data_IF_627098058637
#
_entry.id   IF_627098058637
#
_cell.length_a   1.000
_cell.length_b   1.000
_cell.length_c   1.000
_cell.angle_alpha   90.00
_cell.angle_beta   90.00
_cell.angle_gamma   90.00
#
_symmetry.space_group_name_H-M   'P 1'
#
loop_
_entity.id
_entity.type
_entity.pdbx_description
1 polymer ?
#
# COMPACT_ATOMS: atom_id res chain seq x y z
N UNK A 1 22.54 6.09 12.47
CA UNK A 1 21.11 6.49 12.19
C UNK A 1 21.29 4.57 12.78
N UNK A 2 20.06 5.04 13.13
CA UNK A 2 19.11 3.82 13.89
C UNK A 2 18.66 3.30 12.74
N UNK A 3 18.46 1.61 12.49
CA UNK A 3 17.82 1.20 11.35
C UNK A 3 16.84 0.25 11.79
N UNK A 4 16.99 -0.49 12.82
CA UNK A 4 16.05 -1.24 13.76
C UNK A 4 16.12 -1.14 15.06
N UNK A 5 15.05 -1.17 15.40
CA UNK A 5 14.92 -1.82 16.97
C UNK A 5 13.83 -3.05 17.28
N UNK A 6 14.09 -3.57 18.25
CA UNK A 6 13.15 -4.77 19.02
C UNK A 6 13.51 -4.69 20.32
N UNK A 7 12.67 -4.92 21.54
CA UNK A 7 12.43 -4.37 22.35
C UNK A 7 10.88 -4.74 22.81
N UNK A 8 10.58 -4.03 24.41
CA UNK A 8 9.45 -4.26 25.15
C UNK A 8 8.31 -3.48 24.39
N UNK A 9 7.28 -3.67 24.39
CA UNK A 9 6.30 -2.28 24.29
C UNK A 9 5.64 -1.84 25.26
N UNK A 10 5.71 -0.49 25.13
CA UNK A 10 5.34 -0.28 26.92
C UNK A 10 4.22 0.86 26.54
N UNK A 11 3.92 1.20 25.67
CA UNK A 11 2.87 1.87 24.96
C UNK A 11 2.26 1.59 23.26
N UNK A 12 1.20 1.75 23.11
CA UNK A 12 0.74 1.55 21.65
C UNK A 12 -0.30 2.99 21.38
N UNK A 13 0.00 3.74 20.37
CA UNK A 13 -1.35 4.71 20.22
C UNK A 13 -1.69 4.36 18.27
N UNK A 14 -2.71 4.80 17.81
CA UNK A 14 -2.37 4.53 16.45
C UNK A 14 -1.28 5.18 15.67
N UNK A 15 -0.74 6.43 16.29
CA UNK A 15 0.17 7.34 15.51
C UNK A 15 1.79 7.18 15.84
N UNK A 16 1.95 6.27 17.42
CA UNK A 16 3.14 6.24 17.82
C UNK A 16 3.24 5.08 18.84
N UNK A 17 4.16 4.55 19.30
CA UNK A 17 4.62 3.80 20.23
C UNK A 17 5.85 3.77 20.76
N UNK A 18 5.55 3.65 22.21
CA UNK A 18 6.92 3.36 23.27
C UNK A 18 7.70 2.20 22.95
N UNK A 19 9.02 1.57 22.80
CA UNK A 19 9.84 1.13 22.87
C UNK A 19 10.82 1.17 24.01
N UNK A 20 11.03 -0.07 24.94
CA UNK A 20 12.18 -0.28 25.46
C UNK A 20 12.97 -1.28 25.03
N UNK A 21 13.88 -0.41 24.84
CA UNK A 21 15.36 -0.89 24.10
C UNK A 21 16.53 -1.29 25.39
N UNK A 22 16.50 -2.01 26.40
CA UNK A 22 17.95 -2.32 27.25
C UNK A 22 17.28 -1.30 27.94
N UNK A 23 16.38 -0.57 28.38
CA UNK A 23 15.85 0.73 29.59
C UNK A 23 16.21 1.82 28.87
N UNK A 24 16.04 2.17 27.69
CA UNK A 24 16.06 2.83 26.80
C UNK A 24 14.79 2.82 26.26
N UNK A 25 13.87 4.10 26.73
CA UNK A 25 12.59 4.35 25.77
C UNK A 25 13.17 5.15 24.90
N UNK A 26 12.40 4.44 23.91
CA UNK A 26 12.03 5.32 22.19
C UNK A 26 10.67 5.35 21.33
N UNK A 27 10.56 6.89 21.68
CA UNK A 27 9.09 6.68 21.15
C UNK A 27 9.72 6.82 19.55
N UNK A 28 8.59 6.02 18.70
CA UNK A 28 8.58 5.38 17.09
C UNK A 28 7.39 6.30 16.35
N UNK A 29 6.99 6.96 15.93
CA UNK A 29 5.98 7.11 14.57
C UNK A 29 5.84 6.30 13.85
N UNK A 30 4.29 5.85 13.97
CA UNK A 30 4.19 4.46 13.11
C UNK A 30 2.75 4.34 12.17
N UNK A 31 2.78 4.28 10.71
CA UNK A 31 1.71 4.03 10.25
C UNK A 31 0.64 3.07 10.61
N UNK A 32 -0.88 3.21 10.23
CA UNK A 32 -1.61 2.66 10.73
C UNK A 32 -2.08 0.80 10.48
N UNK A 33 -1.23 0.96 9.17
CA UNK A 33 -0.90 -0.62 9.03
C UNK A 33 0.16 -1.07 10.13
N UNK A 34 1.40 -0.22 10.52
CA UNK A 34 2.37 -0.96 11.17
C UNK A 34 1.62 -1.45 12.44
N UNK A 35 0.44 -0.34 13.04
CA UNK A 35 -0.22 -0.35 14.58
C UNK A 35 -0.64 -1.78 14.13
N UNK A 36 -1.67 -1.50 13.32
CA UNK A 36 -2.36 -2.95 13.37
C UNK A 36 -1.82 -4.29 13.52
N UNK A 37 -0.55 -4.03 12.39
CA UNK A 37 0.14 -5.61 12.84
C UNK A 37 1.01 -5.45 14.38
N UNK A 38 1.22 -4.70 15.23
CA UNK A 38 1.67 -4.54 16.55
C UNK A 38 0.74 -5.42 17.50
N UNK A 39 -1.02 -4.88 17.13
CA UNK A 39 -1.67 -4.96 18.13
C UNK A 39 -1.85 -6.46 17.84
N UNK A 40 -2.08 -6.99 16.55
CA UNK A 40 -2.26 -8.37 16.07
C UNK A 40 -0.71 -9.82 16.46
N UNK A 41 0.05 -8.57 16.50
CA UNK A 41 1.56 -9.49 17.03
C UNK A 41 1.17 -10.02 18.80
N UNK A 42 0.14 -9.57 19.58
CA UNK A 42 -0.23 -10.34 20.88
C UNK A 42 0.76 -9.65 21.83
N UNK A 43 0.24 -10.02 22.95
CA UNK A 43 0.83 -9.88 24.27
C UNK A 43 1.94 -10.00 24.55
N UNK A 44 3.09 -10.65 24.06
CA UNK A 44 4.53 -10.89 24.56
C UNK A 44 5.18 -9.36 24.46
N UNK A 45 4.42 -8.47 24.49
CA UNK A 45 5.84 -7.50 24.61
C UNK A 45 6.62 -7.06 23.68
N UNK A 46 7.21 -8.23 23.16
CA UNK A 46 8.28 -7.97 22.66
C UNK A 46 8.25 -7.65 20.76
N UNK A 47 8.18 -6.66 20.14
CA UNK A 47 8.28 -6.19 19.13
C UNK A 47 9.20 -6.23 18.43
N UNK A 48 9.42 -6.00 16.74
CA UNK A 48 11.03 -5.59 15.93
C UNK A 48 9.75 -4.61 14.80
N UNK A 49 10.86 -3.44 14.95
CA UNK A 49 10.57 -2.58 13.79
C UNK A 49 11.95 -2.05 13.06
N UNK A 50 11.44 -2.37 11.45
CA UNK A 50 12.61 -1.16 10.58
C UNK A 50 12.38 -0.02 10.98
N UNK A 51 13.44 1.30 10.98
CA UNK A 51 13.16 1.72 11.47
C UNK A 51 13.94 3.11 10.17
N UNK A 52 13.45 4.21 10.35
CA UNK A 52 13.73 5.64 9.24
C UNK A 52 14.08 6.38 10.11
N UNK A 53 15.54 6.90 10.14
CA UNK A 53 16.01 7.63 11.35
C UNK A 53 15.84 9.15 10.07
N UNK A 54 14.40 10.27 11.13
CA UNK A 54 14.70 11.83 10.24
C UNK A 54 15.40 12.37 11.38
N UNK A 55 16.03 13.00 10.89
CA UNK A 55 16.94 14.10 11.53
C UNK A 55 16.58 15.20 10.87
N UNK A 56 16.44 16.40 11.28
CA UNK A 56 16.35 17.89 11.38
C UNK A 56 16.56 18.75 12.04
N UNK A 57 16.85 20.35 12.19
CA UNK A 57 17.39 21.12 13.10
C UNK A 57 16.59 20.99 14.08
N UNK A 58 17.55 20.48 15.29
CA UNK A 58 16.79 20.75 16.70
C UNK A 58 15.81 19.12 16.95
N UNK A 59 15.39 18.26 16.18
CA UNK A 59 14.69 17.08 16.15
C UNK A 59 15.10 16.11 15.81
N UNK A 60 15.20 14.65 16.09
CA UNK A 60 15.40 13.58 15.84
C UNK A 60 14.40 12.75 15.98
N UNK A 61 13.57 12.19 15.05
CA UNK A 61 12.40 11.52 14.63
C UNK A 61 12.31 10.14 14.53
N UNK A 62 12.16 9.13 14.64
CA UNK A 62 11.66 7.83 14.23
C UNK A 62 10.55 7.46 13.43
N UNK A 63 10.64 6.79 12.39
CA UNK A 63 9.66 6.33 12.08
C UNK A 63 9.72 4.92 11.77
N UNK A 64 8.70 3.95 12.62
CA UNK A 64 8.83 2.72 12.76
C UNK A 64 7.99 1.56 11.65
N UNK A 65 8.26 0.91 11.05
CA UNK A 65 7.69 -0.09 9.76
C UNK A 65 7.16 -1.62 10.41
N UNK A 66 6.50 -2.34 10.26
CA UNK A 66 6.62 -3.50 10.53
C UNK A 66 7.49 -4.18 9.38
N UNK A 67 7.32 -4.05 8.17
CA UNK A 67 8.25 -4.87 7.54
C UNK A 67 9.26 -3.59 6.35
N UNK A 68 10.63 -4.46 6.15
CA UNK A 68 11.90 -3.90 5.74
C UNK A 68 10.55 -3.25 3.82
N UNK A 69 9.99 -3.56 3.49
CA UNK A 69 9.10 -3.19 2.23
C UNK A 69 8.48 -2.08 2.71
N UNK A 70 7.14 -1.80 3.98
CA UNK A 70 7.13 -0.70 4.21
C UNK A 70 7.36 0.44 4.83
N UNK A 71 9.06 0.19 4.97
CA UNK A 71 10.43 1.19 5.12
C UNK A 71 10.58 1.94 3.67
N UNK A 72 10.86 1.03 2.70
CA UNK A 72 11.56 1.23 1.85
C UNK A 72 10.04 2.18 0.88
N UNK A 73 8.76 2.04 0.87
CA UNK A 73 7.80 2.60 0.78
C UNK A 73 7.86 4.33 0.99
N UNK A 74 8.34 4.27 2.52
CA UNK A 74 7.97 5.22 3.25
C UNK A 74 9.13 5.95 2.65
N UNK A 75 10.65 5.53 2.28
CA UNK A 75 11.56 6.19 1.70
C UNK A 75 11.70 6.95 0.67
N UNK A 76 10.99 5.86 -0.21
CA UNK A 76 10.91 5.92 -1.53
C UNK A 76 9.84 7.61 -1.59
N UNK A 77 8.77 7.72 -0.73
CA UNK A 77 7.63 8.56 -0.87
C UNK A 77 8.33 9.78 -0.14
N UNK A 78 9.10 9.96 0.76
CA UNK A 78 9.83 11.48 1.38
C UNK A 78 10.96 11.62 0.53
N UNK A 79 11.56 11.18 -0.75
CA UNK A 79 12.20 11.15 -1.42
C UNK A 79 11.41 12.39 -2.89
N UNK A 80 10.10 12.50 -2.81
CA UNK A 80 9.19 13.02 -3.85
C UNK A 80 8.64 14.18 -3.26
N UNK A 81 9.35 15.42 -4.10
CA UNK A 81 9.07 16.98 -3.77
C UNK A 81 7.98 16.92 -3.14
N UNK A 82 7.40 17.54 -2.17
CA UNK A 82 6.87 18.01 -1.27
C UNK A 82 5.88 16.87 -0.47
N UNK A 83 6.36 15.67 -0.69
CA UNK A 83 5.77 14.67 0.62
C UNK A 83 7.22 14.58 1.83
N UNK A 84 6.36 15.25 3.17
CA UNK A 84 7.24 15.31 4.08
C UNK A 84 7.05 13.64 5.16
N UNK A 85 7.84 13.72 6.29
CA UNK A 85 7.34 12.31 6.54
C UNK A 85 6.02 12.47 6.91
N UNK A 86 5.60 13.54 7.53
CA UNK A 86 3.81 13.54 8.26
C UNK A 86 3.15 12.64 7.07
N UNK A 87 2.89 13.18 6.02
CA UNK A 87 2.46 12.91 4.72
C UNK A 87 2.58 11.43 4.35
N UNK A 88 4.00 10.95 4.03
CA UNK A 88 4.30 9.68 4.09
C UNK A 88 3.57 8.63 4.99
N UNK A 89 3.70 9.32 6.41
CA UNK A 89 3.02 8.02 7.43
C UNK A 89 1.29 7.90 6.91
N UNK A 90 0.46 9.22 6.59
CA UNK A 90 -1.01 8.93 6.32
C UNK A 90 -0.94 8.37 5.05
N UNK A 91 -0.31 8.39 4.14
CA UNK A 91 -0.13 7.68 2.98
C UNK A 91 -0.38 6.52 3.18
N UNK A 92 0.72 6.03 3.85
CA UNK A 92 1.10 3.94 4.18
C UNK A 92 -0.07 3.83 5.35
N UNK A 93 -1.06 4.73 6.16
CA UNK A 93 -1.90 4.80 6.88
C UNK A 93 -3.48 4.54 6.05
N UNK A 94 -3.64 5.58 5.04
CA UNK A 94 -4.62 5.13 4.09
C UNK A 94 -5.01 4.10 3.20
N UNK A 95 -3.49 3.38 2.39
CA UNK A 95 -3.29 2.37 1.54
C UNK A 95 -2.30 1.88 1.89
N UNK A 96 -2.55 -0.02 1.79
CA UNK A 96 -1.75 -1.20 2.13
C UNK A 96 -0.61 -1.14 0.98
N UNK A 97 0.48 -1.37 1.53
CA UNK A 97 1.67 -0.99 0.79
C UNK A 97 1.54 -1.79 -0.66
N UNK A 98 1.09 -3.08 -0.89
CA UNK A 98 1.03 -3.35 -1.88
C UNK A 98 -0.54 -2.81 -3.05
N UNK A 99 -1.15 -2.21 -2.53
CA UNK A 99 -1.94 -1.35 -3.01
C UNK A 99 -1.57 -0.52 -3.49
N UNK A 100 -0.83 0.27 -3.03
CA UNK A 100 0.29 1.76 -3.12
C UNK A 100 0.84 1.51 -4.08
N UNK A 101 1.89 0.04 -4.18
CA UNK A 101 2.82 0.23 -5.56
C UNK A 101 1.56 -0.41 -6.83
N UNK A 102 1.07 -0.94 -6.56
CA UNK A 102 -0.48 -1.19 -7.75
C UNK A 102 -0.70 -0.05 -8.55
N UNK A 103 -0.99 0.60 -7.39
CA UNK A 103 -1.72 2.12 -7.61
C UNK A 103 -0.29 3.03 -8.47
N UNK A 104 0.89 3.17 -7.94
CA UNK A 104 1.77 3.80 -8.84
C UNK A 104 2.46 3.46 -10.02
N UNK A 105 2.70 1.74 -10.08
CA UNK A 105 2.77 1.38 -11.64
C UNK A 105 1.69 1.54 -12.30
N UNK A 106 0.30 1.59 -11.84
CA UNK A 106 -0.57 1.66 -12.98
C UNK A 106 -1.10 3.02 -13.52
N UNK A 107 -0.14 3.84 -12.97
CA UNK A 107 -0.26 5.19 -13.01
C UNK A 107 -1.64 5.98 -12.56
N UNK A 108 -2.56 5.18 -11.22
CA UNK A 108 -3.75 5.51 -10.98
C UNK A 108 -3.69 6.84 -10.02
N UNK A 109 -4.31 7.97 -10.66
CA UNK A 109 -4.27 9.33 -9.96
C UNK A 109 -5.44 9.16 -9.04
N UNK A 110 -6.93 8.50 -9.72
CA UNK A 110 -7.98 8.99 -9.26
C UNK A 110 -7.87 7.65 -7.58
N UNK A 111 -6.95 6.93 -7.59
CA UNK A 111 -7.18 5.99 -6.15
C UNK A 111 -5.70 6.59 -5.53
N UNK A 112 -5.06 7.17 -5.61
CA UNK A 112 -4.06 7.99 -5.00
C UNK A 112 -4.33 9.31 -4.46
N UNK A 113 -5.33 9.99 -5.03
CA UNK A 113 -6.23 11.10 -4.46
C UNK A 113 -7.49 10.58 -2.86
N UNK A 114 -7.40 9.32 -3.26
CA UNK A 114 -7.92 9.13 -2.35
C UNK A 114 -7.78 9.59 -0.50
N UNK A 115 -6.25 9.47 -0.64
CA UNK A 115 -6.11 9.67 0.68
C UNK A 115 -5.74 10.79 0.85
N UNK A 116 -6.35 11.13 2.37
CA UNK A 116 -6.39 12.34 3.03
C UNK A 116 -4.84 13.19 2.72
N UNK A 117 -4.99 14.90 2.34
CA UNK A 117 -3.43 15.44 1.99
C UNK A 117 -2.72 15.15 0.62
N UNK A 118 -3.45 14.38 -0.62
CA UNK A 118 -2.86 13.74 -1.96
C UNK A 118 -4.16 14.77 -2.72
N UNK A 119 -3.40 15.63 -3.04
CA UNK A 119 -4.04 16.16 -4.47
C UNK A 119 -3.97 15.71 -5.66
N UNK A 120 -4.58 15.99 -6.94
CA UNK A 120 -4.46 15.64 -8.43
C UNK A 120 -2.82 15.96 -8.84
N UNK A 121 -2.22 17.35 -8.22
CA UNK A 121 -1.03 17.43 -8.74
C UNK A 121 -0.07 16.95 -7.96
N UNK A 122 -0.08 16.19 -6.98
CA UNK A 122 0.56 15.47 -5.90
C UNK A 122 0.92 14.24 -6.27
N UNK A 123 -0.14 13.48 -6.72
CA UNK A 123 -0.44 12.41 -6.62
C UNK A 123 0.24 12.10 -8.46
N UNK A 124 -0.03 12.69 -9.47
CA UNK A 124 0.42 12.78 -10.83
C UNK A 124 2.45 12.98 -10.51
N UNK A 125 2.83 13.54 -9.54
CA UNK A 125 3.56 13.98 -9.28
C UNK A 125 4.72 12.41 -8.77
N UNK A 126 3.90 12.05 -7.88
CA UNK A 126 4.50 11.05 -7.10
C UNK A 126 4.48 9.69 -8.57
N UNK A 127 3.56 10.06 -9.12
CA UNK A 127 3.32 8.87 -10.60
C UNK A 127 4.57 8.95 -11.14
N UNK A 128 5.19 10.10 -11.51
CA UNK A 128 5.99 10.61 -12.05
C UNK A 128 7.52 10.29 -11.84
N UNK A 129 7.33 10.07 -10.57
CA UNK A 129 8.89 10.17 -9.69
C UNK A 129 8.71 8.81 -9.07
N UNK A 130 8.06 8.06 -9.09
CA UNK A 130 8.04 6.48 -8.43
C UNK A 130 7.95 5.99 -9.30
N UNK A 131 7.22 5.63 -10.15
CA UNK A 131 6.04 4.80 -11.11
C UNK A 131 7.77 3.45 -11.51
N UNK A 132 8.95 3.92 -11.86
CA UNK A 132 9.69 2.80 -12.40
C UNK A 132 10.80 2.80 -10.73
N UNK A 133 10.62 3.59 -9.98
CA UNK A 133 11.44 3.15 -8.59
C UNK A 133 10.56 2.20 -7.94
N UNK A 134 9.33 1.45 -7.85
CA UNK A 134 8.94 0.90 -7.63
C UNK A 134 8.27 -0.55 -8.29
N UNK A 135 8.55 -0.53 -9.50
CA UNK A 135 8.57 -1.60 -10.79
C UNK A 135 9.54 -3.14 -9.68
N UNK A 136 10.68 -3.19 -8.73
CA UNK A 136 11.38 -3.80 -8.10
C UNK A 136 10.15 -4.28 -7.09
N UNK A 137 9.49 -3.81 -6.54
CA UNK A 137 9.13 -4.22 -5.41
C UNK A 137 7.22 -4.39 -5.92
N UNK A 138 7.00 -4.12 -6.73
CA UNK A 138 5.75 -4.38 -7.73
C UNK A 138 6.07 -5.93 -8.47
N UNK A 139 7.54 -6.76 -8.41
CA UNK A 139 7.33 -7.62 -9.20
C UNK A 139 7.74 -9.00 -7.71
N UNK A 140 7.88 -8.56 -6.35
CA UNK A 140 7.75 -9.38 -5.30
C UNK A 140 6.32 -9.13 -4.78
N UNK A 141 5.24 -8.28 -5.66
CA UNK A 141 4.20 -8.83 -4.91
C UNK A 141 3.47 -10.14 -4.93
N UNK A 142 2.96 -10.97 -4.02
CA UNK A 142 2.15 -11.73 -4.47
C UNK A 142 1.23 -12.13 -5.90
N UNK A 143 0.80 -13.07 -6.41
CA UNK A 143 0.04 -12.57 -7.45
C UNK A 143 -1.53 -12.29 -6.70
N UNK A 144 -2.53 -11.09 -7.11
CA UNK A 144 -3.52 -10.71 -7.12
C UNK A 144 -4.35 -11.70 -6.67
N UNK A 145 -5.15 -12.02 -5.56
CA UNK A 145 -5.92 -12.95 -5.68
C UNK A 145 -6.83 -12.88 -6.66
N UNK A 146 -7.31 -13.96 -7.47
CA UNK A 146 -8.39 -13.95 -8.34
C UNK A 146 -9.22 -12.96 -8.07
N UNK A 147 -10.25 -13.75 -6.76
CA UNK A 147 -11.48 -13.07 -6.52
C UNK A 147 -11.15 -11.04 -6.49
N UNK A 148 -9.45 -10.47 -6.32
CA UNK A 148 -9.55 -9.13 -6.46
C UNK A 148 -9.81 -8.70 -7.71
N UNK A 149 -9.13 -9.62 -8.78
CA UNK A 149 -8.63 -8.90 -9.81
C UNK A 149 -9.99 -9.34 -10.98
N UNK A 150 -10.87 -10.31 -9.88
CA UNK A 150 -12.30 -10.40 -10.66
C UNK A 150 -13.11 -9.42 -10.38
N UNK A 151 -13.26 -8.46 -9.08
CA UNK A 151 -13.91 -7.67 -9.42
C UNK A 151 -13.48 -6.20 -9.85
N UNK A 152 -12.44 -5.82 -9.68
CA UNK A 152 -12.08 -5.59 -11.13
C UNK A 152 -12.10 -5.23 -12.30
N UNK A 153 -12.40 -6.47 -12.78
CA UNK A 153 -12.71 -6.80 -13.93
C UNK A 153 -14.22 -6.30 -13.83
N UNK A 154 -15.13 -6.72 -13.00
CA UNK A 154 -16.65 -6.13 -13.10
C UNK A 154 -16.68 -4.71 -13.38
N UNK A 155 -15.92 -4.08 -12.09
CA UNK A 155 -15.83 -2.49 -11.82
C UNK A 155 -15.71 -2.18 -13.54
N UNK A 156 -14.72 -2.47 -14.22
CA UNK A 156 -14.18 -2.21 -15.67
C UNK A 156 -15.18 -2.60 -16.26
N UNK A 157 -15.83 -3.26 -16.65
CA UNK A 157 -17.49 -3.55 -17.21
C UNK A 157 -18.38 -2.76 -16.88
N UNK A 158 -18.42 -2.26 -15.47
CA UNK A 158 -19.29 -1.66 -15.10
C UNK A 158 -19.45 -0.08 -15.95
N UNK A 159 -17.89 0.22 -15.33
CA UNK A 159 -18.00 1.64 -15.85
C UNK A 159 -17.69 1.64 -17.59
N UNK A 160 -17.57 0.76 -18.16
CA UNK A 160 -17.74 0.72 -19.95
C UNK A 160 -19.83 0.76 -20.37
N UNK A 161 -20.43 0.83 -19.19
CA UNK A 161 -21.71 0.68 -19.40
C UNK A 161 -22.57 -0.74 -19.43
N UNK A 162 -22.02 -1.58 -18.74
CA UNK A 162 -22.57 -3.30 -18.90
C UNK A 162 -23.63 -2.99 -17.06
N UNK A 163 -24.47 -3.59 -17.30
CA UNK A 163 -25.13 -4.15 -16.08
C UNK A 163 -23.78 -4.91 -14.88
N UNK A 164 -23.89 -4.54 -14.01
CA UNK A 164 -23.12 -5.60 -12.74
C UNK A 164 -23.56 -6.69 -13.20
N UNK A 165 -24.40 -7.37 -12.69
CA UNK A 165 -25.32 -8.73 -12.87
C UNK A 165 -24.23 -9.45 -14.20
N UNK A 166 -24.64 -8.39 -15.71
CA UNK A 166 -23.76 -9.07 -16.66
C UNK A 166 -22.11 -9.11 -16.77
N UNK A 167 -21.73 -8.11 -16.40
CA UNK A 167 -20.38 -8.34 -16.01
C UNK A 167 -19.79 -9.04 -14.76
N UNK A 168 -20.32 -9.74 -14.38
CA UNK A 168 -20.01 -10.72 -12.74
C UNK A 168 -20.63 -11.89 -14.07
N UNK A 169 -21.37 -12.61 -14.77
CA UNK A 169 -21.77 -13.31 -15.26
C UNK A 169 -20.69 -13.53 -16.06
N UNK A 170 -20.19 -12.71 -17.52
CA UNK A 170 -19.00 -12.44 -17.82
C UNK A 170 -17.72 -12.80 -17.40
N UNK A 171 -17.24 -12.29 -16.72
CA UNK A 171 -16.16 -12.29 -15.93
C UNK A 171 -15.64 -13.90 -15.51
N UNK A 172 -16.83 -14.49 -14.52
CA UNK A 172 -16.52 -15.65 -13.97
C UNK A 172 -16.37 -16.58 -14.91
N UNK A 173 -17.39 -16.57 -16.29
CA UNK A 173 -17.65 -17.65 -17.24
C UNK A 173 -15.73 -17.27 -18.30
N UNK A 174 -15.47 -16.35 -18.33
CA UNK A 174 -14.17 -15.68 -18.94
C UNK A 174 -12.73 -16.33 -17.95
N UNK A 175 -13.20 -16.52 -16.57
CA UNK A 175 -12.13 -16.82 -15.89
C UNK A 175 -12.34 -18.58 -15.27
N UNK A 176 -13.67 -19.16 -15.45
CA UNK A 176 -13.29 -20.72 -15.90
C UNK A 176 -12.96 -21.35 -17.21
N UNK A 177 -12.71 -20.00 -18.16
CA UNK A 177 -11.98 -21.20 -19.47
C UNK A 177 -10.32 -20.81 -19.33
N UNK A 178 -10.13 -19.63 -18.78
CA UNK A 178 -9.00 -19.18 -18.05
C UNK A 178 -8.50 -19.18 -17.07
N UNK A 179 -8.37 -20.12 -15.97
CA UNK A 179 -7.81 -20.05 -14.63
C UNK A 179 -7.16 -18.85 -14.27
N UNK A 180 -5.85 -19.11 -15.24
CA UNK A 180 -4.70 -18.25 -14.83
C UNK A 180 -4.45 -17.22 -15.52
N UNK A 181 -5.18 -16.89 -16.42
CA UNK A 181 -5.45 -15.61 -17.80
C UNK A 181 -5.23 -14.40 -16.76
N UNK A 182 -4.16 -13.82 -17.64
CA UNK A 182 -4.14 -12.35 -17.27
C UNK A 182 -5.11 -11.34 -17.69
N UNK A 183 -5.05 -10.48 -16.40
CA UNK A 183 -6.31 -9.56 -16.03
C UNK A 183 -6.79 -8.95 -17.82
N UNK A 184 -5.62 -8.42 -18.75
CA UNK A 184 -6.45 -7.97 -20.00
C UNK A 184 -7.13 -9.00 -21.15
N UNK A 185 -6.20 -10.83 -20.90
CA UNK A 185 -7.19 -11.35 -21.57
C UNK A 185 -8.30 -11.78 -21.29
N UNK A 186 -8.72 -12.07 -19.78
CA UNK A 186 -10.36 -11.94 -19.32
C UNK A 186 -10.98 -10.84 -19.40
N UNK A 187 -10.49 -9.78 -19.44
CA UNK A 187 -11.05 -8.46 -19.82
C UNK A 187 -11.95 -8.46 -21.53
N UNK A 188 -10.86 -9.05 -22.31
CA UNK A 188 -10.90 -9.07 -23.75
C UNK A 188 -11.85 -10.29 -24.00
N UNK A 189 -12.14 -11.17 -23.41
CA UNK A 189 -12.99 -12.41 -22.89
C UNK A 189 -14.25 -12.11 -22.14
N UNK A 190 -14.46 -11.38 -21.63
CA UNK A 190 -15.90 -10.95 -21.08
C UNK A 190 -16.23 -10.33 -21.90
N UNK A 191 -15.57 -9.15 -22.80
CA UNK A 191 -16.44 -7.95 -23.48
C UNK A 191 -16.80 -8.67 -24.41
N UNK A 192 -16.09 -10.17 -24.99
CA UNK A 192 -16.15 -10.56 -26.11
C UNK A 192 -17.99 -11.45 -26.38
N UNK A 193 -17.82 -11.90 -25.25
CA UNK A 193 -19.30 -12.10 -24.22
C UNK A 193 -20.39 -12.00 -24.55
N UNK A 194 -19.98 -10.36 -23.94
CA UNK A 194 -21.18 -9.31 -23.68
C UNK A 194 -21.42 -9.01 -25.34
N UNK A 195 -20.32 -8.55 -25.68
CA UNK A 195 -21.01 -7.67 -27.59
C UNK A 195 -21.93 -8.74 -28.00
N UNK A 196 -21.94 -10.18 -27.50
CA UNK A 196 -22.81 -11.77 -28.33
C UNK A 196 -24.35 -11.82 -27.71
N UNK A 197 -24.46 -10.90 -26.37
CA UNK A 197 -25.48 -11.26 -25.92
C UNK A 197 -26.53 -10.23 -25.63
#
# INVERSE_FOLDING_TARGET
MIGYLKGTLLSSAPDHVLLDVGGVGYAVFVPLSTFYEIERAGSDGRIGLFIHTHLREGALELFGFWSEREKQLFEKLIAVSGIGPKLARVILSGMPPDDLVAALADGDVTRLTRVPGIGKKTAERMILELKDKVMDLAADLPARPAAAQDEDLVLALVNLGYRRKDAEMATAAAREDDPDGAVHDLLRASLKRLSRA
#
